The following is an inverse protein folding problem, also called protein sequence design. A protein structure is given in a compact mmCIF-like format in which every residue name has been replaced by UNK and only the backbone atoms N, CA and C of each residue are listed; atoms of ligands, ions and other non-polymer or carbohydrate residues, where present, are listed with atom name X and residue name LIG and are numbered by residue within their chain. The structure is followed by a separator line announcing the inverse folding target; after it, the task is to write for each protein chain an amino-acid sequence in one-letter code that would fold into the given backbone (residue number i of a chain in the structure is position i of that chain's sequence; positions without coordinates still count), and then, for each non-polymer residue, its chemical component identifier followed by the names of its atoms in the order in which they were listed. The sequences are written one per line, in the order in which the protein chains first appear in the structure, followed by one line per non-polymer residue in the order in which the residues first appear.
data_IF_449460042058
#
_entry.id   IF_449460042058
#
_cell.length_a   1.000
_cell.length_b   1.000
_cell.length_c   1.000
_cell.angle_alpha   90.00
_cell.angle_beta   90.00
_cell.angle_gamma   90.00
#
_symmetry.space_group_name_H-M   'P 1'
#
loop_
_entity.id
_entity.type
_entity.pdbx_description
1 polymer ?
#
# COMPACT_ATOMS: atom_id res chain seq x y z
N UNK A 1 -7.58 11.80 11.82
CA UNK A 1 -5.98 11.46 10.92
C UNK A 1 -6.43 11.87 9.47
N UNK A 2 -5.76 10.77 9.04
CA UNK A 2 -5.91 10.55 7.43
C UNK A 2 -6.94 12.03 6.76
N UNK A 3 -7.83 12.19 6.97
CA UNK A 3 -9.09 13.53 6.57
C UNK A 3 -8.34 14.21 6.47
N UNK A 4 -7.69 15.28 7.41
CA UNK A 4 -7.01 16.35 7.82
C UNK A 4 -5.93 16.58 7.45
N UNK A 5 -5.11 15.19 6.59
CA UNK A 5 -3.63 15.25 5.96
C UNK A 5 -4.01 14.88 4.58
N UNK A 6 -4.83 14.74 3.97
CA UNK A 6 -5.55 14.22 3.10
C UNK A 6 -4.85 15.84 1.77
N UNK A 7 -5.24 17.06 1.86
CA UNK A 7 -5.04 18.25 1.12
C UNK A 7 -3.11 18.15 0.58
N UNK A 8 -2.77 17.89 1.54
CA UNK A 8 -0.98 17.52 1.24
C UNK A 8 -0.17 16.64 1.18
N UNK A 9 -1.16 15.52 1.71
CA UNK A 9 -0.59 13.73 1.47
C UNK A 9 0.62 13.68 0.78
N UNK A 10 0.42 13.81 -0.62
CA UNK A 10 1.18 13.16 -1.34
C UNK A 10 2.74 14.10 -0.95
N UNK A 11 2.74 15.14 -1.35
CA UNK A 11 3.74 16.29 -0.86
C UNK A 11 4.07 15.91 -0.08
N UNK A 12 3.77 15.53 1.53
CA UNK A 12 4.84 15.54 2.26
C UNK A 12 4.92 13.69 2.10
N UNK A 13 4.36 12.94 1.68
CA UNK A 13 5.31 11.33 1.53
C UNK A 13 6.10 11.49 0.48
N UNK A 14 6.08 12.31 -0.43
CA UNK A 14 7.42 12.40 -1.61
C UNK A 14 8.91 13.00 -1.05
N UNK A 15 8.27 14.41 -0.10
CA UNK A 15 9.59 14.85 0.88
C UNK A 15 10.06 14.22 1.71
N UNK A 16 9.02 13.37 2.37
CA UNK A 16 9.86 12.54 3.68
C UNK A 16 10.34 11.03 2.93
N UNK A 17 10.32 10.64 1.95
CA UNK A 17 10.71 9.33 1.15
C UNK A 17 11.63 9.81 0.28
N UNK A 18 12.02 11.37 0.13
CA UNK A 18 12.89 11.76 -0.76
C UNK A 18 12.36 11.10 -2.43
N UNK A 19 11.38 10.87 -2.32
CA UNK A 19 11.11 10.09 -3.32
C UNK A 19 11.10 9.08 -3.77
N UNK A 20 11.28 8.19 -2.97
CA UNK A 20 11.46 6.70 -3.35
C UNK A 20 10.52 5.56 -2.98
N UNK A 21 9.63 6.34 -2.62
CA UNK A 21 8.56 5.61 -2.51
C UNK A 21 7.39 5.53 -3.71
N UNK A 22 8.04 6.69 -4.81
CA UNK A 22 7.59 6.65 -6.23
C UNK A 22 8.31 5.15 -6.95
N UNK A 23 9.63 4.87 -6.54
CA UNK A 23 10.45 4.01 -6.92
C UNK A 23 9.75 2.86 -6.56
N UNK A 24 9.57 2.75 -5.10
CA UNK A 24 8.86 1.90 -4.22
C UNK A 24 7.46 0.82 -5.11
N UNK A 25 6.67 2.15 -5.33
CA UNK A 25 5.52 1.82 -6.32
C UNK A 25 5.61 1.03 -7.86
N UNK A 26 6.81 1.61 -8.69
CA UNK A 26 7.11 1.38 -9.73
C UNK A 26 7.95 -0.05 -9.64
N UNK A 27 8.31 -0.17 -8.15
CA UNK A 27 8.86 -1.96 -8.47
C UNK A 27 7.74 -2.86 -8.13
N UNK A 28 6.93 -2.54 -7.15
CA UNK A 28 5.60 -3.21 -6.70
C UNK A 28 4.86 -3.87 -8.40
N UNK A 29 4.80 -2.55 -8.83
CA UNK A 29 3.96 -2.28 -10.84
C UNK A 29 4.57 -3.71 -11.19
N UNK A 30 5.63 -3.75 -11.24
CA UNK A 30 6.87 -4.52 -11.73
C UNK A 30 6.56 -6.24 -11.28
N UNK A 31 6.51 -6.22 -9.82
CA UNK A 31 6.49 -7.34 -8.95
C UNK A 31 4.65 -8.35 -9.47
N UNK A 32 3.72 -7.29 -9.53
CA UNK A 32 2.49 -7.44 -10.03
C UNK A 32 2.12 -8.26 -11.14
N UNK A 33 2.90 -7.72 -12.40
CA UNK A 33 3.55 -8.27 -13.26
C UNK A 33 2.15 -8.14 -14.31
N UNK A 34 1.40 -7.30 -14.67
CA UNK A 34 0.29 -6.62 -14.96
C UNK A 34 0.45 -7.37 -16.44
N UNK A 35 -0.94 -7.71 -17.25
CA UNK A 35 -1.15 -8.37 -18.69
C UNK A 35 -1.88 -7.49 -19.17
N UNK A 36 -1.94 -7.14 -20.29
CA UNK A 36 -3.29 -5.87 -21.10
C UNK A 36 -4.20 -6.75 -20.64
N UNK A 37 -5.21 -5.61 -19.73
CA UNK A 37 -6.48 -5.66 -20.17
C UNK A 37 -6.85 -6.57 -18.88
N UNK A 38 -5.97 -6.83 -18.02
CA UNK A 38 -5.86 -7.56 -16.42
C UNK A 38 -6.87 -6.25 -15.96
N UNK A 39 -7.78 -6.89 -14.74
CA UNK A 39 -8.82 -6.21 -13.45
C UNK A 39 -7.96 -6.29 -12.68
N UNK A 40 -7.32 -5.10 -11.67
CA UNK A 40 -6.78 -4.86 -10.44
C UNK A 40 -7.75 -4.02 -9.80
N UNK A 41 -7.88 -4.55 -8.47
CA UNK A 41 -8.60 -3.61 -7.08
C UNK A 41 -7.10 -3.38 -6.35
N UNK A 42 -6.74 -2.14 -6.03
CA UNK A 42 -5.92 -1.39 -5.21
C UNK A 42 -6.47 -1.00 -3.99
N UNK A 43 -6.28 -1.86 -2.71
CA UNK A 43 -7.38 -1.48 -1.32
C UNK A 43 -6.30 -0.63 -0.63
N UNK A 44 -6.92 0.03 0.24
CA UNK A 44 -6.43 1.63 0.97
C UNK A 44 -5.78 2.29 -0.15
N UNK A 45 -6.84 2.60 -1.10
CA UNK A 45 -5.69 3.30 -2.48
C UNK A 45 -5.49 4.44 -2.02
N UNK A 46 -5.96 5.04 -1.00
CA UNK A 46 -5.63 6.83 -0.77
C UNK A 46 -5.84 7.37 -1.78
N UNK A 47 -4.89 8.34 -2.26
CA UNK A 47 -5.05 9.06 -3.68
C UNK A 47 -4.46 8.84 -4.64
N UNK A 48 -4.87 7.12 -4.88
CA UNK A 48 -4.72 6.50 -5.90
C UNK A 48 -3.14 6.25 -6.76
N UNK A 49 -2.27 6.63 -6.12
CA UNK A 49 -0.90 6.08 -6.74
C UNK A 49 -0.54 5.44 -7.15
N UNK A 50 -0.80 4.38 -6.27
CA UNK A 50 -0.77 2.81 -7.17
C UNK A 50 -1.25 2.69 -7.98
N UNK A 51 -2.68 3.13 -7.55
CA UNK A 51 -4.04 2.42 -8.95
C UNK A 51 -3.69 2.88 -10.02
N UNK A 52 -3.37 4.17 -9.92
CA UNK A 52 -2.52 4.96 -11.37
C UNK A 52 -1.18 4.62 -11.99
N UNK A 53 -0.77 4.04 -11.13
CA UNK A 53 0.86 3.06 -11.61
C UNK A 53 0.58 2.02 -12.16
N UNK A 54 -0.74 1.29 -12.04
CA UNK A 54 -0.84 -0.23 -12.22
C UNK A 54 -1.68 0.09 -13.95
N UNK A 55 -2.75 1.52 -13.98
CA UNK A 55 -3.37 1.55 -14.76
C UNK A 55 -2.66 1.73 -16.17
N UNK A 56 -1.46 2.33 -16.22
CA UNK A 56 -0.67 3.13 -16.70
C UNK A 56 0.28 1.38 -17.06
N UNK A 57 0.29 0.24 -16.61
CA UNK A 57 1.11 -0.40 -16.71
C UNK A 57 0.05 -1.10 -17.65
N UNK A 58 -1.48 -1.37 -17.97
CA UNK A 58 -2.78 -1.46 -18.91
C UNK A 58 -3.37 -2.49 -18.40
N UNK A 59 -3.62 -2.11 -17.22
CA UNK A 59 -4.67 -2.49 -16.12
C UNK A 59 -6.07 -1.88 -15.57
N UNK A 60 -7.31 -2.47 -15.93
CA UNK A 60 -8.53 -1.85 -15.91
C UNK A 60 -8.40 -1.48 -13.89
N UNK A 61 -8.32 -0.60 -13.56
CA UNK A 61 -8.37 -0.58 -12.22
C UNK A 61 -9.46 -0.07 -11.43
N UNK A 62 -9.41 -0.51 -9.93
CA UNK A 62 -10.63 -0.23 -9.31
C UNK A 62 -9.86 -0.02 -7.80
N UNK A 63 -10.03 1.16 -7.38
CA UNK A 63 -9.97 1.60 -6.00
C UNK A 63 -10.51 1.75 -4.82
N UNK A 64 -10.24 0.95 -3.52
CA UNK A 64 -11.18 0.74 -2.59
C UNK A 64 -10.50 1.86 -1.29
N UNK A 65 -10.67 2.73 -0.67
CA UNK A 65 -10.56 3.45 0.54
C UNK A 65 -11.54 3.64 1.69
N UNK A 66 -11.33 3.83 2.85
CA UNK A 66 -12.36 3.88 3.85
C UNK A 66 -12.15 5.36 4.05
N UNK A 67 -11.23 5.79 3.89
CA UNK A 67 -11.49 7.87 4.08
C UNK A 67 -11.82 7.94 2.45
N UNK A 68 -13.23 8.54 2.41
CA UNK A 68 -14.01 9.10 1.72
C UNK A 68 -12.89 10.58 1.07
N UNK A 69 -12.56 11.43 2.01
CA UNK A 69 -11.99 12.71 1.67
C UNK A 69 -10.47 12.42 0.88
N UNK A 70 -9.67 10.99 1.42
CA UNK A 70 -8.57 10.68 0.23
C UNK A 70 -8.72 10.32 -1.60
N UNK A 71 -10.29 9.93 -1.19
CA UNK A 71 -10.74 9.26 -2.44
C UNK A 71 -10.90 10.57 -3.51
N UNK A 72 -11.73 11.96 -2.64
CA UNK A 72 -11.90 13.35 -3.49
C UNK A 72 -10.79 13.49 -4.05
N UNK A 73 -9.54 13.24 -3.59
CA UNK A 73 -8.23 13.68 -4.26
C UNK A 73 -7.44 13.12 -5.86
N UNK A 74 -8.30 12.17 -5.99
CA UNK A 74 -8.16 11.00 -6.94
C UNK A 74 -8.81 12.07 -8.15
N UNK A 75 -9.46 12.65 -8.36
CA UNK A 75 -10.01 13.30 -9.58
C UNK A 75 -9.09 14.05 -10.29
N UNK A 76 -8.00 14.89 -9.55
CA UNK A 76 -6.85 15.69 -9.95
C UNK A 76 -6.42 14.88 -10.66
N UNK A 77 -5.62 13.40 -10.71
CA UNK A 77 -5.20 12.73 -10.88
C UNK A 77 -5.85 12.08 -12.41
N UNK A 78 -6.56 11.80 -12.51
CA UNK A 78 -6.98 10.96 -13.09
C UNK A 78 -6.19 11.58 -14.84
N UNK A 79 -6.36 10.45 -15.43
CA UNK A 79 -5.89 11.04 -17.18
C UNK A 79 -6.22 9.83 -17.94
N UNK A 80 -6.57 10.37 -19.23
CA UNK A 80 -6.67 9.29 -20.28
C UNK A 80 -8.47 9.04 -20.10
N UNK A 81 -8.62 8.36 -21.56
CA UNK A 81 -10.14 7.86 -21.75
C UNK A 81 -11.03 7.12 -20.80
N UNK A 82 -9.82 6.11 -20.12
CA UNK A 82 -10.95 5.15 -19.13
C UNK A 82 -10.50 5.67 -17.92
N UNK A 83 -11.28 6.05 -17.16
CA UNK A 83 -11.48 6.83 -15.95
C UNK A 83 -11.50 5.56 -14.47
N UNK A 84 -10.38 5.95 -13.88
CA UNK A 84 -10.54 4.56 -12.48
C UNK A 84 -11.40 4.91 -11.63
N UNK A 85 -12.35 3.92 -11.34
CA UNK A 85 -13.42 3.42 -10.51
C UNK A 85 -12.92 3.81 -8.81
N UNK A 86 -13.33 4.68 -8.18
CA UNK A 86 -12.87 4.56 -6.83
C UNK A 86 -14.50 4.57 -5.76
N UNK A 87 -14.05 3.94 -4.85
CA UNK A 87 -15.14 3.20 -3.84
C UNK A 87 -14.76 3.72 -2.40
N UNK A 88 -15.66 3.88 -1.89
CA UNK A 88 -15.47 4.25 0.22
C UNK A 88 -15.76 2.64 0.37
N UNK A 89 -15.02 2.20 0.56
CA UNK A 89 -15.22 0.49 1.40
C UNK A 89 -14.35 0.34 2.86
N UNK A 90 -14.52 -0.43 3.70
CA UNK A 90 -13.69 -1.20 4.34
C UNK A 90 -12.93 -2.33 3.70
N UNK A 91 -11.75 -2.36 3.84
CA UNK A 91 -10.68 -3.57 3.75
C UNK A 91 -10.98 -4.52 4.63
N UNK A 92 -11.53 -4.46 5.28
CA UNK A 92 -12.15 -6.04 6.02
C UNK A 92 -13.66 -6.56 5.20
N UNK A 93 -14.41 -5.59 4.54
CA UNK A 93 -15.56 -5.88 4.55
C UNK A 93 -16.06 -5.46 2.82
N UNK A 94 -15.29 -6.09 1.51
CA UNK A 94 -15.56 -4.91 0.11
C UNK A 94 -16.53 -5.52 -0.24
N UNK A 95 -17.55 -4.51 -0.85
CA UNK A 95 -18.83 -4.10 -0.99
C UNK A 95 -18.75 -4.57 -2.89
N UNK A 96 -17.96 -5.68 -2.84
CA UNK A 96 -17.37 -6.26 -4.28
C UNK A 96 -17.69 -7.88 -4.81
N UNK A 97 -18.01 -8.13 -5.83
CA UNK A 97 -18.37 -9.68 -5.81
C UNK A 97 -17.44 -10.71 -5.39
N UNK A 98 -17.16 -12.00 -5.28
CA UNK A 98 -15.58 -12.90 -5.73
C UNK A 98 -15.51 -13.14 -6.74
N UNK A 99 -14.34 -13.24 -6.79
CA UNK A 99 -13.13 -13.56 -8.13
C UNK A 99 -13.70 -12.99 -9.06
N UNK A 100 -14.25 -11.67 -9.24
CA UNK A 100 -13.80 -10.53 -10.01
C UNK A 100 -12.48 -9.64 -10.62
N UNK A 101 -11.43 -9.92 -10.05
CA UNK A 101 -10.45 -9.15 -10.11
C UNK A 101 -9.23 -10.47 -10.58
N UNK A 102 -8.40 -9.95 -11.22
CA UNK A 102 -6.91 -11.07 -11.52
C UNK A 102 -5.81 -10.63 -10.21
N UNK A 103 -6.11 -9.59 -9.73
CA UNK A 103 -5.23 -9.16 -8.53
C UNK A 103 -5.72 -8.26 -8.07
N UNK A 104 -4.66 -8.12 -6.31
CA UNK A 104 -5.59 -7.35 -5.47
C UNK A 104 -3.78 -6.18 -5.13
N UNK A 105 -3.95 -5.12 -4.95
CA UNK A 105 -3.09 -4.63 -4.27
C UNK A 105 -3.28 -3.95 -3.09
N UNK A 106 -2.28 -3.66 -2.29
CA UNK A 106 -2.54 -2.82 -0.86
C UNK A 106 -0.96 -1.91 -0.76
N UNK A 107 -0.52 -0.70 -0.53
CA UNK A 107 0.59 0.31 -0.96
C UNK A 107 0.44 0.88 0.47
N UNK A 108 0.98 0.89 1.48
CA UNK A 108 1.53 1.22 2.98
C UNK A 108 -0.33 1.74 3.66
N UNK A 109 -1.03 0.50 3.32
CA UNK A 109 -2.05 0.60 3.95
C UNK A 109 -2.60 -0.45 5.08
N UNK A 110 -1.87 -1.60 4.69
CA UNK A 110 -2.92 -2.73 5.82
C UNK A 110 -2.10 -2.81 6.87
N UNK A 111 -1.10 -1.90 7.30
CA UNK A 111 -0.82 -1.38 8.82
C UNK A 111 -1.82 -0.83 10.12
N UNK A 112 -2.62 -0.17 8.96
CA UNK A 112 -3.68 0.80 9.47
C UNK A 112 -5.28 -0.42 9.70
N UNK A 113 -5.66 -1.02 8.78
CA UNK A 113 -6.85 -1.95 9.26
C UNK A 113 -6.28 -2.97 10.66
N UNK A 114 -8.09 -3.03 11.22
CA UNK A 114 -7.67 -3.38 12.33
C UNK A 114 -7.24 -5.09 12.55
N UNK A 115 -7.19 -5.45 11.51
CA UNK A 115 -7.47 -7.00 11.53
C UNK A 115 -6.57 -7.50 9.76
N UNK A 116 -5.25 -7.21 9.66
CA UNK A 116 -4.94 -7.31 8.63
C UNK A 116 -5.37 -8.79 7.35
N UNK A 117 -5.51 -9.95 8.50
CA UNK A 117 -5.79 -10.96 8.01
C UNK A 117 -7.17 -11.47 7.10
N UNK A 118 -8.04 -10.57 8.13
CA UNK A 118 -9.49 -10.29 7.16
C UNK A 118 -9.20 -9.36 6.12
N UNK A 119 -9.04 -8.55 6.02
CA UNK A 119 -8.58 -7.82 5.02
C UNK A 119 -7.75 -8.81 4.11
N UNK A 120 -6.83 -9.66 4.33
CA UNK A 120 -6.42 -10.36 3.39
C UNK A 120 -7.11 -11.04 2.78
N UNK A 121 -8.11 -11.90 3.49
CA UNK A 121 -9.10 -12.96 3.15
C UNK A 121 -10.13 -12.16 2.05
N UNK A 122 -10.73 -10.70 2.73
CA UNK A 122 -11.50 -9.99 1.90
C UNK A 122 -10.48 -10.07 0.46
N UNK A 123 -9.65 -9.87 -0.08
CA UNK A 123 -8.49 -9.14 -1.01
C UNK A 123 -8.72 -10.78 -1.79
N UNK A 124 -8.27 -11.61 -1.27
CA UNK A 124 -8.04 -12.89 -1.68
C UNK A 124 -9.47 -13.58 -2.13
N UNK A 125 -10.38 -13.16 -1.78
CA UNK A 125 -12.13 -13.56 -2.15
C UNK A 125 -12.36 -12.75 -3.82
N UNK A 126 -12.58 -11.59 -3.32
CA UNK A 126 -12.66 -10.85 -4.58
C UNK A 126 -11.82 -11.30 -5.66
N UNK A 127 -10.34 -11.84 -5.34
CA UNK A 127 -9.51 -12.47 -6.61
C UNK A 127 -9.86 -13.58 -6.96
N UNK A 128 -9.83 -13.86 -8.44
CA UNK A 128 -9.92 -15.54 -8.94
C UNK A 128 -8.67 -16.45 -8.66
N UNK A 129 -9.49 -17.56 -8.70
CA UNK A 129 -8.14 -18.61 -8.09
C UNK A 129 -7.33 -18.18 -9.84
N UNK A 130 -6.27 -18.38 -8.84
CA UNK A 130 -5.23 -18.28 -9.47
C UNK A 130 -4.36 -16.67 -10.19
N UNK A 131 -5.09 -16.20 -9.76
CA UNK A 131 -4.68 -14.39 -9.47
C UNK A 131 -3.62 -14.50 -8.34
N UNK A 132 -3.84 -12.70 -8.17
CA UNK A 132 -2.53 -12.70 -7.32
C UNK A 132 -2.53 -11.65 -6.01
N UNK A 133 -2.05 -11.67 -4.82
CA UNK A 133 -2.15 -10.44 -3.54
C UNK A 133 -0.52 -9.58 -3.49
N UNK A 134 -0.91 -8.58 -3.95
CA UNK A 134 0.61 -7.80 -3.39
C UNK A 134 0.45 -6.78 -2.99
N UNK A 135 1.33 -7.21 -1.85
CA UNK A 135 1.40 -6.24 -0.61
C UNK A 135 3.10 -5.17 -0.77
N UNK A 136 2.71 -3.97 -0.49
CA UNK A 136 3.85 -3.35 -0.39
C UNK A 136 3.83 -2.51 1.03
N UNK A 137 4.54 -2.82 1.77
CA UNK A 137 4.75 -1.95 3.37
C UNK A 137 6.44 -1.82 3.70
N UNK A 138 5.97 -1.08 5.31
CA UNK A 138 7.39 -0.45 5.51
C UNK A 138 7.64 -1.22 6.64
N UNK A 139 8.75 -1.87 6.35
CA UNK A 139 9.93 -2.68 7.44
C UNK A 139 10.88 -1.88 8.08
N UNK A 140 11.53 -3.17 9.15
CA UNK A 140 12.22 -2.08 9.97
C UNK A 140 13.81 -2.93 9.08
N UNK A 141 14.99 -1.63 9.18
CA UNK A 141 16.30 -2.25 8.37
C UNK A 141 16.75 -3.07 9.40
N UNK A 142 17.79 -4.11 8.61
CA UNK A 142 18.50 -4.81 9.94
C UNK A 142 20.08 -4.55 9.72
N UNK A 143 20.00 -4.19 8.75
CA UNK A 143 21.70 -3.70 8.58
C UNK A 143 22.40 -2.25 9.64
N UNK A 144 23.19 -2.73 10.23
CA UNK A 144 23.66 -2.09 11.48
C UNK A 144 23.53 -0.60 11.46
N UNK A 145 24.81 -0.33 10.20
CA UNK A 145 25.17 0.90 10.01
C UNK A 145 23.80 1.59 9.58
N UNK A 146 22.86 1.25 9.18
CA UNK A 146 22.24 1.93 8.09
C UNK A 146 20.66 2.05 9.02
N UNK A 147 20.89 1.35 10.30
CA UNK A 147 19.91 1.08 11.10
C UNK A 147 20.00 2.58 12.39
N UNK A 148 20.91 3.10 12.49
CA UNK A 148 21.76 4.02 13.20
C UNK A 148 21.30 5.53 12.24
N UNK A 149 21.75 5.04 10.90
CA UNK A 149 20.98 6.28 10.17
C UNK A 149 19.27 6.45 9.98
N UNK A 150 18.86 5.64 9.70
CA UNK A 150 17.55 5.20 9.91
C UNK A 150 16.79 5.68 11.05
N UNK A 151 17.40 5.33 12.16
CA UNK A 151 17.18 6.17 13.55
C UNK A 151 16.95 7.59 13.58
N UNK A 152 17.88 7.88 13.38
CA UNK A 152 18.32 9.01 13.57
C UNK A 152 17.66 10.09 12.42
N UNK A 153 17.19 9.62 11.28
CA UNK A 153 16.84 10.30 9.78
C UNK A 153 15.14 10.48 10.54
N UNK A 154 14.59 8.99 10.95
CA UNK A 154 13.29 9.53 11.89
C UNK A 154 13.33 10.50 13.10
N UNK A 155 14.26 10.29 13.94
CA UNK A 155 14.45 11.16 14.60
C UNK A 155 14.36 12.50 15.19
N UNK A 156 15.14 12.60 13.51
CA UNK A 156 15.71 14.25 14.06
C UNK A 156 15.58 15.26 12.60
N UNK A 157 15.64 14.41 11.43
CA UNK A 157 15.23 15.14 10.18
C UNK A 157 13.32 14.78 9.92
N UNK A 158 13.11 13.89 9.92
CA UNK A 158 11.41 13.70 9.48
C UNK A 158 10.81 14.61 10.26
N UNK A 159 10.64 14.87 11.60
CA UNK A 159 9.99 15.88 12.48
C UNK A 159 10.16 17.47 11.92
N UNK A 160 11.84 17.76 11.58
CA UNK A 160 11.41 18.96 11.13
C UNK A 160 11.47 18.82 9.34
N UNK A 161 11.16 18.16 8.71
CA UNK A 161 10.60 18.19 7.07
C UNK A 161 8.87 18.70 7.33
N UNK A 162 8.98 17.59 7.78
CA UNK A 162 7.13 17.61 7.92
C UNK A 162 6.72 18.53 8.55
N UNK A 163 7.04 19.25 9.67
CA UNK A 163 6.40 21.13 9.89
C UNK A 163 6.89 22.28 9.00
N UNK A 164 7.82 21.74 8.08
CA UNK A 164 8.26 22.87 7.18
C UNK A 164 7.43 22.60 6.07
N UNK A 165 7.20 21.18 5.06
CA UNK A 165 6.05 20.73 3.92
C UNK A 165 5.03 20.88 4.04
N UNK A 166 4.26 20.27 5.26
CA UNK A 166 3.05 20.33 5.58
C UNK A 166 2.00 20.97 6.58
N UNK A 167 2.42 22.15 7.61
CA UNK A 167 2.01 22.44 8.87
C UNK A 167 1.64 21.14 9.49
N UNK A 168 1.91 19.92 9.47
CA UNK A 168 1.24 18.68 9.81
C UNK A 168 1.41 18.43 11.57
N UNK A 169 0.57 18.58 12.41
CA UNK A 169 0.96 18.04 13.97
C UNK A 169 1.88 16.93 13.96
N UNK A 170 2.96 16.66 15.01
CA UNK A 170 3.41 15.52 15.58
C UNK A 170 2.93 14.51 15.44
N UNK A 171 1.71 14.36 15.87
CA UNK A 171 1.28 13.27 16.26
C UNK A 171 1.47 11.79 15.10
N UNK A 172 0.85 12.79 13.38
CA UNK A 172 0.98 11.59 12.58
C UNK A 172 2.51 10.98 12.24
N UNK A 173 3.39 12.13 13.04
CA UNK A 173 5.08 11.10 12.47
C UNK A 173 5.30 10.08 13.61
N UNK A 174 4.63 10.37 15.04
CA UNK A 174 4.85 9.55 15.98
C UNK A 174 3.56 8.39 15.41
N UNK A 175 3.03 8.54 14.84
CA UNK A 175 1.73 7.29 14.52
C UNK A 175 2.41 6.64 13.46
N UNK A 176 3.31 7.24 12.78
CA UNK A 176 3.47 6.61 11.33
C UNK A 176 5.15 5.83 12.64
N UNK A 177 5.92 5.69 13.05
CA UNK A 177 6.85 5.26 13.54
C UNK A 177 6.27 4.21 14.28
N UNK A 178 5.30 4.62 15.69
CA UNK A 178 4.48 3.35 16.28
C UNK A 178 3.92 2.23 15.61
N UNK A 179 3.04 2.85 14.55
CA UNK A 179 2.80 1.65 13.65
C UNK A 179 3.51 0.83 12.94
N UNK A 180 4.16 1.26 12.30
CA UNK A 180 5.92 0.43 11.38
C UNK A 180 6.28 -0.32 12.82
N UNK A 181 6.37 0.05 13.85
CA UNK A 181 7.34 -0.52 14.63
C UNK A 181 6.09 -1.67 15.38
N UNK A 182 4.94 -1.54 15.41
CA UNK A 182 4.10 -2.54 15.81
C UNK A 182 3.74 -4.01 15.01
N UNK A 183 3.63 -3.36 13.68
CA UNK A 183 3.21 -4.00 12.31
C UNK A 183 4.23 -5.22 12.27
N UNK A 184 3.67 -6.87 11.68
CA UNK A 184 4.25 -7.97 11.89
C UNK A 184 5.12 -7.27 10.19
N UNK A 185 6.65 -8.05 10.43
CA UNK A 185 7.41 -7.83 9.17
C UNK A 185 7.65 -9.28 8.45
N UNK A 186 7.91 -9.25 7.32
CA UNK A 186 8.97 -10.39 6.77
C UNK A 186 8.30 -11.98 6.76
N UNK A 187 8.79 -12.78 6.97
CA UNK A 187 8.38 -13.93 8.03
C UNK A 187 6.83 -13.84 8.80
N UNK A 188 6.81 -13.06 9.41
CA UNK A 188 5.88 -12.71 10.54
C UNK A 188 4.50 -12.24 9.50
N UNK A 189 4.91 -11.29 8.64
CA UNK A 189 3.70 -11.18 7.73
C UNK A 189 3.35 -11.89 6.59
N UNK A 190 4.66 -12.58 6.45
CA UNK A 190 3.97 -14.37 5.63
C UNK A 190 3.25 -15.00 5.85
N UNK A 191 3.57 -15.16 7.48
CA UNK A 191 2.33 -15.97 8.37
C UNK A 191 1.12 -15.90 8.17
N UNK A 192 0.66 -14.55 8.13
CA UNK A 192 -0.70 -13.69 7.78
C UNK A 192 -1.23 -14.00 6.48
N UNK A 193 -0.62 -13.79 5.75
CA UNK A 193 -0.77 -14.15 4.35
C UNK A 193 -1.15 -16.03 4.51
N UNK A 194 -0.98 -16.30 4.63
CA UNK A 194 -0.84 -18.12 4.63
C UNK A 194 -2.34 -18.15 5.42
N UNK A 195 -2.11 -17.29 6.87
CA UNK A 195 -3.67 -17.54 7.70
C UNK A 195 -4.74 -17.37 6.81
N UNK A 196 -4.32 -16.34 5.85
CA UNK A 196 -5.92 -16.00 5.20
C UNK A 196 -6.02 -17.00 3.53
N UNK A 197 -4.99 -18.03 3.76
CA UNK A 197 -4.80 -18.91 3.07
C UNK A 197 -4.83 -18.22 1.73
N UNK A 198 -3.50 -17.41 1.32
CA UNK A 198 -3.14 -17.16 0.57
C UNK A 198 -1.60 -18.75 0.25
N UNK A 199 -1.54 -19.00 -0.84
CA UNK A 199 -0.61 -19.60 -1.32
C UNK A 199 1.02 -18.85 -1.75
N UNK A 200 2.35 -19.53 -1.37
CA UNK A 200 3.46 -19.11 -1.72
C UNK A 200 3.98 -18.01 -1.49
N UNK A 201 3.61 -17.51 -0.10
CA UNK A 201 4.21 -15.73 -0.23
C UNK A 201 5.40 -15.28 -0.08
N UNK A 202 5.96 -14.99 -1.05
CA UNK A 202 7.21 -14.56 -1.58
C UNK A 202 7.10 -12.82 -1.26
N UNK A 203 8.72 -12.87 -0.25
CA UNK A 203 9.58 -11.64 0.22
C UNK A 203 10.02 -11.05 -0.74
N UNK A 204 10.09 -9.74 -1.11
CA UNK A 204 11.21 -8.74 -1.83
C UNK A 204 11.52 -7.74 -0.70
N UNK A 205 12.74 -7.81 -0.05
CA UNK A 205 13.25 -6.24 0.69
C UNK A 205 13.67 -4.95 -0.32
N UNK A 206 13.33 -3.96 -0.16
CA UNK A 206 13.53 -2.55 -0.77
C UNK A 206 14.63 -1.70 0.00
N UNK A 207 15.43 -0.98 -0.30
CA UNK A 207 16.10 0.17 -0.12
C UNK A 207 16.72 -0.50 1.45
N UNK A 208 17.43 -1.27 1.22
CA UNK A 208 17.83 -2.39 2.65
C UNK A 208 16.92 -2.74 3.76
N UNK A 209 15.61 -2.89 3.09
CA UNK A 209 14.83 -3.32 3.98
C UNK A 209 13.92 -2.06 4.81
N UNK A 210 13.80 -1.04 4.37
CA UNK A 210 12.86 -0.14 5.07
C UNK A 210 11.40 -0.40 4.33
N UNK A 211 11.36 -1.22 3.23
CA UNK A 211 9.92 -1.66 2.59
C UNK A 211 10.14 -2.88 2.36
N UNK A 212 8.97 -3.81 1.78
CA UNK A 212 9.40 -4.84 1.33
C UNK A 212 8.04 -4.82 0.87
N UNK A 213 8.11 -5.74 -0.69
CA UNK A 213 6.94 -6.23 -1.80
C UNK A 213 6.51 -7.71 -1.13
N UNK A 214 5.48 -8.05 -1.06
CA UNK A 214 4.78 -9.05 -0.72
C UNK A 214 4.15 -9.92 -1.79
N UNK A 215 4.25 -10.77 -2.34
CA UNK A 215 3.50 -11.57 -3.32
C UNK A 215 2.87 -12.64 -2.44
N UNK A 216 1.71 -13.17 -3.07
CA UNK A 216 1.48 -14.66 -2.92
C UNK A 216 -0.06 -14.67 -3.50
N UNK A 217 -0.47 -16.00 -3.87
CA UNK A 217 -1.11 -16.61 -5.35
C UNK A 217 -2.75 -16.66 -4.40
N UNK A 218 -3.83 -16.43 -4.98
CA UNK A 218 -5.28 -17.24 -4.71
C UNK A 218 -5.09 -19.01 -5.49
N UNK A 219 -5.12 -19.96 -4.55
CA UNK A 219 -5.33 -20.88 -5.17
C UNK A 219 -6.02 -21.46 -5.82
N UNK A 220 -5.62 -22.27 -7.00
CA UNK A 220 -6.61 -22.60 -8.33
C UNK A 220 -6.86 -23.79 -7.11
N UNK A 221 -8.64 -23.74 -7.62
CA UNK A 221 -9.32 -24.83 -6.19
C UNK A 221 -8.96 -25.79 -7.72
#
# INVERSE_FOLDING_TARGET
MFAEVAPGYDRANRALSLGVDVWWRRRTVRVVDVAPGERGLDVCSGTGDLCFALQRAGAEMVGADFCAPMLAHTHHKQRGERPVAFLAADAMNLPLPDDCFDFATVAFGIRNVADPVVALREMARVVRPGGRVVVLEFCKPRLIGFKHLYRFYFAQVLPRLGRWVSGVRNDAYRYLHDSVQAFPEREAFTALMREAALAEPKTRLLTGGIAAIYRAEVPAT
#
